data_IF_491273749360
#
_entry.id   IF_491273749360
#
_cell.length_a   1.000
_cell.length_b   1.000
_cell.length_c   1.000
_cell.angle_alpha   90.00
_cell.angle_beta   90.00
_cell.angle_gamma   90.00
#
_symmetry.space_group_name_H-M   'P 1'
#
loop_
_entity.id
_entity.type
_entity.pdbx_description
1 polymer ?
#
# COMPACT_ATOMS: atom_id res chain seq x y z
N UNK A 1 -12.49 0.48 1.39
CA UNK A 1 -11.75 -0.80 2.53
C UNK A 1 -12.70 -0.90 3.99
N UNK A 2 -12.55 -2.54 4.09
CA UNK A 2 -13.46 -3.01 4.84
C UNK A 2 -12.74 -3.45 6.38
N UNK A 3 -13.23 -3.73 7.42
CA UNK A 3 -13.24 -3.61 8.92
C UNK A 3 -12.31 -4.82 8.80
N UNK A 4 -11.47 -5.91 8.33
CA UNK A 4 -10.34 -6.85 7.96
C UNK A 4 -9.12 -5.74 7.49
N UNK A 5 -9.27 -4.34 7.17
CA UNK A 5 -8.20 -3.93 7.13
C UNK A 5 -7.71 -3.02 8.02
N UNK A 6 -8.66 -3.10 8.95
CA UNK A 6 -8.36 -2.25 10.28
C UNK A 6 -7.32 -2.29 11.46
N UNK A 7 -6.65 -1.59 11.41
CA UNK A 7 -5.94 -1.55 12.82
C UNK A 7 -6.57 -1.72 14.29
N UNK A 8 -6.02 -1.34 15.52
CA UNK A 8 -6.56 -1.54 16.78
C UNK A 8 -7.60 -0.02 17.08
N UNK A 9 -6.98 1.25 16.30
CA UNK A 9 -7.64 2.13 16.77
C UNK A 9 -8.88 2.83 15.35
N UNK A 10 -8.84 1.49 14.59
CA UNK A 10 -10.32 1.40 14.25
C UNK A 10 -10.13 2.40 12.45
N UNK A 11 -8.96 2.72 12.37
CA UNK A 11 -8.39 3.31 10.85
C UNK A 11 -8.02 1.87 10.31
N UNK A 12 -7.52 2.47 9.10
CA UNK A 12 -7.12 1.35 7.83
C UNK A 12 -5.47 1.31 8.44
N UNK A 13 -5.06 -0.07 8.35
CA UNK A 13 -3.46 -0.90 9.10
C UNK A 13 -2.45 0.26 7.88
N UNK A 14 -1.72 0.63 8.44
CA UNK A 14 -0.67 1.05 7.86
C UNK A 14 0.32 -0.15 6.57
N UNK A 15 0.26 -1.22 7.02
CA UNK A 15 0.75 -2.25 6.39
C UNK A 15 0.05 -2.85 4.84
N UNK A 16 -1.64 -2.86 5.14
CA UNK A 16 -2.03 -2.43 4.16
C UNK A 16 -2.24 -1.51 3.07
N UNK A 17 -1.52 -0.37 3.41
CA UNK A 17 -1.56 0.70 2.15
C UNK A 17 -0.32 0.70 2.08
N UNK A 18 0.78 0.11 2.69
CA UNK A 18 1.99 -0.35 2.40
C UNK A 18 2.09 -1.64 1.34
N UNK A 19 1.07 -2.79 1.20
CA UNK A 19 1.01 -3.47 0.01
C UNK A 19 0.39 -2.94 -0.96
N UNK A 20 -0.37 -2.10 -0.94
CA UNK A 20 -1.21 -1.30 -1.97
C UNK A 20 -0.31 -0.71 -2.92
N UNK A 21 0.46 0.19 -2.47
CA UNK A 21 1.63 0.59 -3.19
C UNK A 21 2.83 0.05 -3.92
N UNK A 22 3.04 -0.94 -2.81
CA UNK A 22 4.14 -2.32 -3.55
C UNK A 22 3.31 -2.62 -4.47
N UNK A 23 1.65 -3.43 -4.64
CA UNK A 23 1.19 -3.89 -5.53
C UNK A 23 1.74 -2.82 -6.89
N UNK A 24 0.98 -1.82 -6.60
CA UNK A 24 0.95 -0.48 -7.79
C UNK A 24 2.32 -0.12 -8.55
N UNK A 25 3.35 -0.42 -7.25
CA UNK A 25 4.84 -0.18 -8.04
C UNK A 25 5.28 -1.39 -8.75
N UNK A 26 4.82 -2.80 -8.38
CA UNK A 26 5.88 -3.35 -9.25
C UNK A 26 4.96 -3.62 -10.27
N UNK A 27 3.40 -3.60 -10.26
CA UNK A 27 2.77 -3.29 -11.84
C UNK A 27 3.31 -2.44 -12.76
N UNK A 28 3.51 -1.17 -12.27
CA UNK A 28 4.34 -0.36 -12.98
C UNK A 28 5.75 -0.52 -13.70
N UNK A 29 6.42 -1.39 -12.93
CA UNK A 29 8.03 -1.71 -13.24
C UNK A 29 8.04 -2.76 -14.16
N UNK A 30 6.97 -4.18 -13.54
CA UNK A 30 6.99 -5.24 -14.59
C UNK A 30 6.13 -4.23 -15.99
N UNK A 31 5.13 -3.79 -15.91
CA UNK A 31 5.27 -2.96 -17.38
C UNK A 31 6.63 -2.26 -18.37
N UNK A 32 6.52 -1.35 -17.28
CA UNK A 32 7.83 -0.74 -18.11
C UNK A 32 9.06 -1.52 -18.61
N UNK A 33 9.08 -2.24 -17.73
CA UNK A 33 10.77 -3.63 -17.94
C UNK A 33 9.87 -4.42 -19.52
N UNK A 34 8.59 -4.96 -19.23
CA UNK A 34 8.34 -6.03 -20.38
C UNK A 34 9.04 -7.22 -19.55
N UNK A 35 9.28 -7.68 -18.39
CA UNK A 35 9.80 -8.59 -17.81
C UNK A 35 9.17 -8.30 -15.78
N UNK A 36 9.16 -9.64 -15.36
CA UNK A 36 9.54 -9.82 -13.78
C UNK A 36 10.01 -8.78 -13.18
N UNK A 37 9.58 -7.95 -12.32
CA UNK A 37 10.65 -6.95 -11.58
C UNK A 37 10.48 -7.00 -9.81
N UNK A 38 10.99 -7.04 -9.68
CA UNK A 38 11.00 -7.10 -7.68
C UNK A 38 11.20 -5.96 -7.00
N UNK A 39 10.55 -5.75 -5.67
CA UNK A 39 10.92 -4.28 -5.50
C UNK A 39 12.37 -4.24 -4.29
N UNK A 40 13.17 -3.66 -4.58
CA UNK A 40 14.18 -3.86 -3.92
C UNK A 40 14.28 -3.12 -2.70
N UNK A 41 14.01 -1.94 -2.80
CA UNK A 41 13.79 -1.37 -1.48
C UNK A 41 12.40 0.24 -1.66
N UNK A 42 12.37 0.78 -0.78
CA UNK A 42 11.48 1.26 -0.41
C UNK A 42 11.69 2.54 0.75
N UNK A 43 11.97 3.36 0.17
CA UNK A 43 12.95 4.45 1.06
C UNK A 43 12.30 4.93 1.75
N UNK A 44 11.05 5.64 1.78
CA UNK A 44 10.68 6.17 2.60
C UNK A 44 9.03 6.35 3.16
N UNK A 45 8.18 5.83 3.20
CA UNK A 45 6.73 5.96 3.61
C UNK A 45 6.13 6.93 4.77
N UNK A 46 5.43 7.88 4.78
CA UNK A 46 5.01 8.71 5.69
C UNK A 46 3.20 9.13 5.58
N UNK A 47 2.67 8.45 6.73
CA UNK A 47 1.55 8.79 6.81
C UNK A 47 0.84 10.01 7.36
N UNK A 48 0.38 10.91 6.13
CA UNK A 48 0.00 12.50 6.64
C UNK A 48 -1.31 12.83 7.34
N UNK A 49 -1.97 11.71 7.14
CA UNK A 49 -3.16 11.46 8.16
C UNK A 49 -3.89 9.89 8.01
N UNK A 50 -4.76 10.20 9.42
CA UNK A 50 -5.73 8.70 9.32
C UNK A 50 -6.43 8.35 8.48
N UNK A 51 -6.72 7.11 7.47
CA UNK A 51 -7.48 6.96 6.75
C UNK A 51 -8.66 5.82 7.71
N UNK A 52 -10.07 6.45 7.79
CA UNK A 52 -10.67 5.64 8.42
C UNK A 52 -11.20 4.68 7.30
N UNK A 53 -11.95 3.33 8.13
CA UNK A 53 -12.64 2.51 7.55
C UNK A 53 -14.20 2.54 6.89
N UNK A 54 -14.27 2.33 5.64
CA UNK A 54 -15.32 3.04 5.20
C UNK A 54 -15.18 4.38 3.96
N UNK A 55 -14.21 5.17 4.57
CA UNK A 55 -13.37 5.88 3.62
C UNK A 55 -13.93 5.69 1.98
N UNK A 56 -14.35 6.19 1.16
CA UNK A 56 -14.34 5.84 0.08
C UNK A 56 -13.77 7.18 -1.18
#
# INVERSE_FOLDING_TARGET
>A
MGPVNANNLGNVHGGHIMKLCDEAGGMAATKHARRPAVTVTVDSMNFHSPVNIGNL
#
